data_IF_262747898949
#
_entry.id   IF_262747898949
#
_cell.length_a   1.000
_cell.length_b   1.000
_cell.length_c   1.000
_cell.angle_alpha   90.00
_cell.angle_beta   90.00
_cell.angle_gamma   90.00
#
_symmetry.space_group_name_H-M   'P 1'
#
loop_
_entity.id
_entity.type
_entity.pdbx_description
1 polymer ?
#
# COMPACT_ATOMS: atom_id res chain seq x y z
N UNK A 1 11.95 -19.80 -15.20
CA UNK A 1 12.47 -19.71 -16.09
C UNK A 1 14.06 -20.16 -16.10
N UNK A 2 14.90 -20.54 -16.94
CA UNK A 2 15.72 -21.48 -17.19
C UNK A 2 17.42 -20.47 -16.70
N UNK A 3 18.42 -20.83 -15.94
CA UNK A 3 19.60 -20.41 -16.49
C UNK A 3 20.00 -19.35 -16.88
N UNK A 4 19.93 -20.02 -18.37
CA UNK A 4 20.31 -19.47 -19.92
C UNK A 4 19.55 -18.17 -20.06
N UNK A 5 18.30 -18.00 -19.53
CA UNK A 5 17.25 -17.50 -19.99
C UNK A 5 17.80 -15.96 -19.00
N UNK A 6 17.85 -16.04 -17.71
CA UNK A 6 18.14 -15.39 -16.95
C UNK A 6 19.38 -14.70 -16.91
N UNK A 7 20.55 -15.06 -17.59
CA UNK A 7 21.65 -14.50 -18.01
C UNK A 7 21.38 -13.50 -18.95
N UNK A 8 20.50 -13.87 -20.25
CA UNK A 8 20.48 -12.81 -21.54
C UNK A 8 19.85 -11.82 -20.69
N UNK A 9 18.53 -11.85 -19.93
CA UNK A 9 17.71 -11.00 -19.19
C UNK A 9 18.77 -10.07 -18.84
N UNK A 10 20.15 -10.41 -17.86
CA UNK A 10 20.53 -10.00 -17.04
C UNK A 10 21.87 -8.99 -17.96
N UNK A 11 22.29 -9.62 -18.99
CA UNK A 11 23.13 -8.99 -20.33
C UNK A 11 22.35 -7.64 -20.87
N UNK A 12 20.69 -8.10 -20.87
CA UNK A 12 20.03 -6.92 -21.73
C UNK A 12 19.83 -5.79 -21.09
N UNK A 13 19.67 -6.36 -19.54
CA UNK A 13 18.94 -5.04 -18.51
C UNK A 13 20.81 -4.21 -18.43
N UNK A 14 22.01 -4.75 -18.30
CA UNK A 14 22.97 -4.14 -18.20
C UNK A 14 23.55 -2.90 -19.59
N UNK A 15 23.24 -3.05 -20.48
CA UNK A 15 23.21 -2.71 -21.51
C UNK A 15 22.11 -1.40 -22.01
N UNK A 16 20.62 -1.88 -21.77
CA UNK A 16 19.36 -0.86 -20.93
C UNK A 16 20.11 0.26 -20.49
N UNK A 17 20.33 0.13 -19.08
CA UNK A 17 20.56 0.64 -18.13
C UNK A 17 22.06 1.57 -18.54
N UNK A 18 22.85 1.20 -19.53
CA UNK A 18 23.98 1.87 -19.73
C UNK A 18 23.78 3.00 -20.78
N UNK A 19 22.05 2.68 -21.70
CA UNK A 19 21.98 4.30 -22.44
C UNK A 19 21.53 5.19 -21.73
N UNK A 20 22.16 6.03 -22.57
CA UNK A 20 22.38 7.78 -22.10
C UNK A 20 21.22 8.06 -21.78
N UNK A 21 19.67 7.86 -23.07
CA UNK A 21 18.47 8.12 -22.81
C UNK A 21 17.49 7.37 -21.31
N UNK A 22 17.77 6.39 -21.05
CA UNK A 22 17.48 5.57 -19.81
C UNK A 22 17.83 6.37 -18.71
N UNK A 23 19.08 6.77 -18.47
CA UNK A 23 20.14 7.30 -17.05
C UNK A 23 19.28 8.57 -17.18
N UNK A 24 18.72 9.53 -18.33
CA UNK A 24 17.98 10.66 -17.78
C UNK A 24 16.93 10.52 -17.36
N UNK A 25 16.04 9.62 -17.65
CA UNK A 25 14.82 9.61 -17.14
C UNK A 25 14.45 8.83 -15.65
N UNK A 26 15.67 8.22 -15.23
CA UNK A 26 15.85 7.17 -13.88
C UNK A 26 16.00 8.50 -12.58
N UNK A 27 14.85 9.03 -12.86
CA UNK A 27 14.45 10.11 -11.70
C UNK A 27 13.29 9.63 -10.79
N UNK A 28 13.40 10.13 -9.92
CA UNK A 28 12.01 9.43 -9.01
C UNK A 28 10.73 9.59 -9.42
N UNK A 29 10.26 8.74 -10.38
CA UNK A 29 8.68 8.86 -10.39
C UNK A 29 7.66 7.67 -9.32
N UNK A 30 6.48 8.48 -9.66
CA UNK A 30 5.53 7.62 -9.08
C UNK A 30 4.80 6.59 -9.40
N UNK A 31 5.36 6.23 -11.05
CA UNK A 31 4.79 5.78 -12.03
C UNK A 31 5.05 3.82 -11.80
N UNK A 32 4.12 3.24 -12.50
CA UNK A 32 4.13 1.67 -12.31
C UNK A 32 5.62 1.36 -13.26
N UNK A 33 6.71 0.24 -12.37
CA UNK A 33 7.90 0.06 -13.12
C UNK A 33 7.60 -0.67 -14.41
N UNK A 34 6.74 -1.22 -14.34
CA UNK A 34 6.03 -2.12 -15.82
C UNK A 34 5.70 -1.26 -16.79
N UNK A 35 4.90 -0.37 -16.27
CA UNK A 35 5.19 0.93 -17.41
C UNK A 35 5.94 1.73 -17.67
N UNK A 36 6.80 1.85 -16.65
CA UNK A 36 7.67 3.49 -17.12
C UNK A 36 8.73 2.29 -18.21
N UNK A 37 8.95 1.04 -17.60
CA UNK A 37 10.62 0.30 -18.48
C UNK A 37 9.68 0.01 -19.59
N UNK A 38 8.50 -0.33 -19.61
CA UNK A 38 8.06 -0.96 -21.03
C UNK A 38 7.63 0.57 -22.08
N UNK A 39 7.82 1.10 -21.49
CA UNK A 39 7.57 2.69 -22.47
C UNK A 39 9.21 3.61 -22.92
N UNK A 40 10.05 3.44 -21.97
CA UNK A 40 11.52 3.23 -22.27
C UNK A 40 12.15 2.50 -23.40
N UNK A 41 11.92 0.97 -23.33
CA UNK A 41 12.40 0.14 -24.30
C UNK A 41 11.95 -0.26 -25.45
N UNK A 42 12.74 -0.49 -26.75
CA UNK A 42 12.86 -1.25 -27.69
C UNK A 42 12.67 -2.94 -27.74
N UNK A 43 10.89 -2.90 -27.90
CA UNK A 43 10.73 -4.52 -27.83
C UNK A 43 11.76 -5.56 -28.69
N UNK A 44 12.15 -5.24 -29.71
CA UNK A 44 12.89 -5.85 -30.53
C UNK A 44 14.18 -6.40 -30.18
N UNK A 45 14.59 -5.62 -29.64
CA UNK A 45 15.90 -5.11 -29.46
C UNK A 45 16.20 -5.95 -27.82
N UNK A 46 15.34 -5.78 -27.08
CA UNK A 46 15.53 -6.50 -25.56
C UNK A 46 14.38 -7.08 -25.70
N UNK A 47 14.36 -8.16 -26.01
CA UNK A 47 12.73 -9.30 -26.27
C UNK A 47 12.60 -10.01 -24.86
N UNK A 48 13.55 -10.50 -24.53
CA UNK A 48 14.15 -11.06 -23.20
C UNK A 48 13.71 -10.64 -21.71
N UNK A 49 14.26 -8.95 -21.62
CA UNK A 49 13.77 -8.58 -20.83
C UNK A 49 12.77 -7.75 -20.86
N UNK A 50 12.00 -7.45 -21.78
CA UNK A 50 10.83 -6.98 -21.99
C UNK A 50 9.71 -8.38 -21.20
N UNK A 51 9.67 -9.27 -21.62
CA UNK A 51 9.24 -10.15 -21.43
C UNK A 51 9.27 -10.59 -19.52
N UNK A 52 10.36 -10.58 -19.06
CA UNK A 52 10.91 -10.29 -17.78
C UNK A 52 10.39 -9.22 -17.27
N UNK A 53 10.13 -8.02 -17.39
CA UNK A 53 9.73 -6.33 -17.14
C UNK A 53 7.93 -6.71 -17.29
N UNK A 54 7.82 -7.69 -18.26
CA UNK A 54 6.05 -8.18 -18.18
C UNK A 54 5.56 -8.42 -16.78
N UNK A 55 6.56 -9.65 -16.59
CA UNK A 55 6.13 -11.01 -15.75
C UNK A 55 6.00 -10.19 -14.01
N UNK A 56 7.68 -10.24 -14.09
CA UNK A 56 8.10 -9.97 -13.02
C UNK A 56 7.25 -8.90 -11.84
N UNK A 57 7.98 -7.56 -12.21
CA UNK A 57 7.34 -6.11 -11.62
C UNK A 57 5.84 -6.50 -11.36
N UNK A 58 4.44 -7.17 -12.40
CA UNK A 58 3.57 -7.56 -12.08
C UNK A 58 3.07 -8.68 -11.12
N UNK A 59 3.82 -9.03 -10.92
CA UNK A 59 3.91 -10.53 -9.94
C UNK A 59 4.10 -9.51 -7.98
N UNK A 60 4.83 -8.71 -8.75
CA UNK A 60 5.68 -7.66 -7.36
C UNK A 60 4.42 -7.00 -6.99
N UNK A 61 3.31 -6.50 -7.54
CA UNK A 61 2.24 -5.82 -7.57
C UNK A 61 1.10 -6.22 -6.52
N UNK A 62 1.11 -7.66 -7.51
CA UNK A 62 0.08 -9.10 -6.83
C UNK A 62 0.42 -8.75 -5.61
N UNK A 63 1.32 -9.04 -5.00
CA UNK A 63 1.97 -9.10 -3.52
C UNK A 63 1.64 -7.60 -2.53
N UNK A 64 1.99 -6.96 -3.43
CA UNK A 64 2.30 -5.82 -2.85
C UNK A 64 0.86 -4.90 -2.74
N UNK A 65 0.26 -5.37 -3.52
CA UNK A 65 -1.12 -4.87 -3.64
C UNK A 65 -2.26 -5.65 -2.55
N UNK A 66 -2.01 -6.76 -2.39
CA UNK A 66 -2.31 -7.80 -1.03
C UNK A 66 -1.94 -6.84 -0.04
N UNK A 67 -0.31 -6.57 0.56
CA UNK A 67 -0.35 -5.99 1.83
C UNK A 67 -0.63 -4.85 1.70
N UNK A 68 -0.47 -3.36 0.64
CA UNK A 68 -1.79 -2.61 0.28
C UNK A 68 -3.33 -2.96 0.94
N UNK A 69 -3.28 -4.02 0.62
CA UNK A 69 -5.14 -4.28 1.06
C UNK A 69 -4.94 -4.56 2.58
N UNK A 70 -3.70 -5.24 3.21
CA UNK A 70 -3.42 -4.77 4.36
C UNK A 70 -2.91 -3.69 5.50
N UNK A 71 -3.25 -2.54 4.57
CA UNK A 71 -2.91 -0.94 4.92
C UNK A 71 -4.35 -0.82 4.73
N UNK A 72 -5.39 -1.27 4.28
CA UNK A 72 -6.53 -0.90 4.64
C UNK A 72 -7.12 -1.91 6.06
N UNK A 73 -6.51 -2.97 6.24
CA UNK A 73 -6.08 -3.51 7.85
C UNK A 73 -5.70 -2.13 8.78
N UNK A 74 -5.13 -1.20 8.64
CA UNK A 74 -5.16 0.53 9.55
C UNK A 74 -6.28 0.39 10.19
N UNK A 75 -7.31 0.21 9.83
CA UNK A 75 -8.53 -0.05 10.05
C UNK A 75 -9.57 -0.86 10.75
N UNK A 76 -8.41 -1.89 10.65
CA UNK A 76 -9.13 -3.58 11.47
C UNK A 76 -9.41 -2.96 12.68
N UNK A 77 -9.89 -3.46 13.45
CA UNK A 77 -9.45 -3.29 15.36
C UNK A 77 -8.46 -4.55 15.26
N UNK A 78 -7.61 -3.85 16.23
CA UNK A 78 -6.56 -4.48 16.87
C UNK A 78 -6.24 -5.96 17.23
N UNK A 79 -5.60 -6.63 16.55
CA UNK A 79 -5.98 -8.35 16.45
C UNK A 79 -6.02 -8.82 17.99
N UNK A 80 -7.19 -8.35 18.14
CA UNK A 80 -7.40 -9.09 19.82
C UNK A 80 -8.94 -8.23 20.87
N UNK A 81 -9.47 -7.60 19.57
CA UNK A 81 -10.74 -6.94 20.30
C UNK A 81 -11.65 -7.99 20.66
N UNK A 82 -12.29 -7.91 21.88
CA UNK A 82 -13.57 -9.00 22.39
C UNK A 82 -14.86 -8.32 21.43
N UNK A 83 -15.48 -9.17 20.78
CA UNK A 83 -16.86 -8.49 20.41
C UNK A 83 -17.63 -7.36 20.72
N UNK A 84 -17.75 -7.14 21.96
CA UNK A 84 -18.49 -6.16 22.99
C UNK A 84 -17.39 -4.81 22.68
N UNK A 85 -16.17 -5.05 22.78
CA UNK A 85 -15.35 -3.72 22.75
C UNK A 85 -15.33 -3.11 21.28
N UNK A 86 -15.56 -4.15 19.77
CA UNK A 86 -15.96 -3.72 19.27
C UNK A 86 -17.45 -2.51 18.90
N UNK A 87 -18.21 -3.14 19.78
CA UNK A 87 -19.62 -2.56 20.02
C UNK A 87 -20.16 -1.38 20.59
N UNK A 88 -19.05 -1.53 21.50
CA UNK A 88 -18.55 -0.15 22.13
C UNK A 88 -18.12 0.87 21.57
N UNK A 89 -16.77 0.59 20.65
CA UNK A 89 -16.41 1.44 20.06
C UNK A 89 -16.95 2.15 18.60
N UNK A 90 -17.89 1.18 17.90
CA UNK A 90 -18.77 1.59 16.78
C UNK A 90 -20.13 2.76 17.33
N UNK A 91 -20.34 2.13 18.71
CA UNK A 91 -21.75 2.93 19.39
C UNK A 91 -21.20 4.39 19.51
N UNK A 92 -19.85 4.50 20.14
CA UNK A 92 -19.46 5.82 20.45
C UNK A 92 -19.02 6.50 19.39
N UNK A 93 -18.44 5.92 18.35
CA UNK A 93 -18.21 6.39 16.55
C UNK A 93 -19.59 6.98 15.98
N UNK A 94 -20.28 6.54 16.22
CA UNK A 94 -21.64 6.65 15.51
C UNK A 94 -22.40 7.77 16.34
N UNK A 95 -22.64 7.98 17.80
CA UNK A 95 -23.11 8.94 18.16
C UNK A 95 -21.80 10.43 18.41
N UNK A 96 -20.82 10.81 18.11
CA UNK A 96 -19.80 11.28 17.76
C UNK A 96 -20.03 11.70 16.13
N UNK A 97 -20.45 10.85 15.25
CA UNK A 97 -20.88 11.38 13.73
C UNK A 97 -22.34 12.38 14.08
N UNK A 98 -22.82 11.30 14.49
CA UNK A 98 -24.51 12.24 14.11
C UNK A 98 -24.45 13.62 15.11
N UNK A 99 -23.35 13.80 16.15
CA UNK A 99 -23.21 15.17 16.89
C UNK A 99 -22.78 16.06 15.51
N UNK A 100 -22.16 15.66 14.67
CA UNK A 100 -21.77 17.04 13.92
C UNK A 100 -20.08 16.53 13.87
N UNK A 101 -19.42 15.58 14.55
CA UNK A 101 -17.85 15.31 14.44
C UNK A 101 -17.62 15.85 16.23
N UNK A 102 -16.67 15.25 16.33
CA UNK A 102 -15.54 15.53 17.72
C UNK A 102 -15.95 16.63 18.83
N UNK A 103 -16.13 17.82 17.80
CA UNK A 103 -16.17 19.49 18.59
C UNK A 103 -17.20 19.60 18.49
N UNK A 104 -18.63 18.90 18.26
CA UNK A 104 -20.09 19.14 18.25
C UNK A 104 -20.17 18.66 19.31
N UNK A 105 -19.83 17.35 20.28
CA UNK A 105 -20.19 16.54 21.16
C UNK A 105 -20.54 17.76 22.12
N UNK A 106 -22.05 17.52 22.66
CA UNK A 106 -22.16 18.25 24.13
C UNK A 106 -21.33 17.40 25.13
N UNK A 107 -21.01 18.16 26.03
CA UNK A 107 -20.02 17.75 27.17
C UNK A 107 -21.46 17.64 28.19
N UNK A 108 -22.03 16.86 28.24
CA UNK A 108 -23.05 16.89 29.68
C UNK A 108 -22.60 16.32 30.91
N UNK A 109 -23.32 16.21 32.50
CA UNK A 109 -22.26 16.01 33.67
C UNK A 109 -22.70 14.78 33.45
N UNK A 110 -23.19 14.01 33.13
CA UNK A 110 -23.35 12.21 33.22
C UNK A 110 -22.11 11.79 33.07
N UNK A 111 -21.87 12.38 31.77
CA UNK A 111 -19.98 11.57 30.82
C UNK A 111 -19.30 12.01 31.86
N UNK A 112 -19.00 13.26 32.63
CA UNK A 112 -17.85 13.71 33.19
C UNK A 112 -17.85 12.85 34.21
N UNK A 113 -19.07 12.49 35.40
CA UNK A 113 -19.37 11.61 35.88
C UNK A 113 -18.80 10.07 35.87
N UNK A 114 -19.11 9.59 34.89
CA UNK A 114 -19.07 8.44 34.16
C UNK A 114 -17.63 8.45 34.07
N UNK A 115 -16.83 8.90 33.47
CA UNK A 115 -15.28 8.87 32.99
C UNK A 115 -14.78 8.92 34.92
N UNK A 116 -15.16 10.13 35.63
CA UNK A 116 -14.56 10.09 37.01
C UNK A 116 -14.84 8.90 38.14
N UNK A 117 -15.78 8.02 37.51
CA UNK A 117 -16.00 6.73 38.19
C UNK A 117 -15.02 5.35 38.04
N UNK A 118 -14.92 5.86 36.46
CA UNK A 118 -13.52 4.69 35.43
C UNK A 118 -12.35 5.02 36.06
N UNK A 119 -11.95 6.13 36.13
CA UNK A 119 -10.39 6.23 36.75
C UNK A 119 -9.69 6.07 38.05
N UNK A 120 -11.23 5.59 38.80
CA UNK A 120 -11.13 5.48 40.73
C UNK A 120 -10.88 3.42 40.77
N UNK A 121 -11.06 3.01 39.77
CA UNK A 121 -10.64 1.20 39.62
C UNK A 121 -9.11 1.37 38.63
#
# INVERSE_FOLDING_TARGET
>A
MTAVTADKVKSEFCKFIASSHVKKELKHKSERLDVFYSSLMDKNKYKNLFMFVKIVPIMSHGNAAVENGFSINKAMPIENMHEKSVIDLRTVYDSVSNSGGLFKVDITKQIILATAANMKN
#
